data_IF_295201566432
#
_entry.id   IF_295201566432
#
_cell.length_a   1.000
_cell.length_b   1.000
_cell.length_c   1.000
_cell.angle_alpha   90.00
_cell.angle_beta   90.00
_cell.angle_gamma   90.00
#
_symmetry.space_group_name_H-M   'P 1'
#
loop_
_entity.id
_entity.type
_entity.pdbx_description
1 polymer ?
#
# COMPACT_ATOMS: atom_id res chain seq x y z
N UNK A 1 -5.22 14.61 -2.85
CA UNK A 1 -5.62 14.62 -1.31
C UNK A 1 -6.61 13.53 -1.63
N UNK A 2 -6.85 12.34 0.15
CA UNK A 2 -7.66 11.94 0.35
C UNK A 2 -9.14 12.12 0.84
N UNK A 3 -9.19 13.80 0.80
CA UNK A 3 -10.11 13.87 1.38
C UNK A 3 -11.26 14.24 -0.37
N UNK A 4 -11.81 12.43 -0.29
CA UNK A 4 -13.26 12.76 -1.43
C UNK A 4 -14.25 12.43 -0.75
N UNK A 5 -15.46 13.62 -1.11
CA UNK A 5 -17.02 13.66 -0.65
C UNK A 5 -17.42 12.79 -1.97
N UNK A 6 -18.50 11.87 -1.54
CA UNK A 6 -19.28 11.15 -2.58
C UNK A 6 -20.60 12.17 -2.68
N UNK A 7 -21.09 12.52 -3.79
CA UNK A 7 -22.35 13.10 -4.22
C UNK A 7 -23.34 11.97 -3.54
N UNK A 8 -25.02 12.14 -3.92
CA UNK A 8 -25.74 11.12 -4.14
C UNK A 8 -25.65 10.45 -5.30
N UNK A 9 -25.56 10.97 -6.71
CA UNK A 9 -25.31 10.54 -7.78
C UNK A 9 -24.46 9.07 -7.28
N UNK A 10 -23.38 9.39 -6.83
CA UNK A 10 -21.98 8.54 -6.86
C UNK A 10 -22.26 7.46 -5.64
N UNK A 11 -23.20 7.95 -4.89
CA UNK A 11 -23.40 7.06 -3.66
C UNK A 11 -24.67 5.90 -4.25
N UNK A 12 -25.00 6.48 -5.42
CA UNK A 12 -26.21 5.72 -6.18
C UNK A 12 -25.35 4.48 -7.31
N UNK A 13 -24.57 4.80 -7.81
CA UNK A 13 -23.86 3.85 -8.98
C UNK A 13 -23.37 3.17 -7.58
N UNK A 14 -22.30 3.47 -6.51
CA UNK A 14 -21.99 2.75 -5.52
C UNK A 14 -22.60 1.49 -5.10
N UNK A 15 -23.90 1.93 -4.42
CA UNK A 15 -25.16 1.29 -4.20
C UNK A 15 -25.56 -0.47 -4.94
N UNK A 16 -25.75 -0.45 -6.46
CA UNK A 16 -25.52 -1.24 -7.29
C UNK A 16 -24.31 -2.09 -7.19
N UNK A 17 -22.90 -1.29 -6.45
CA UNK A 17 -21.66 -2.58 -6.14
C UNK A 17 -21.65 -3.31 -4.86
N UNK A 18 -20.60 -4.34 -4.63
CA UNK A 18 -20.75 -4.92 -3.04
C UNK A 18 -20.34 -4.28 -2.41
N UNK A 19 -20.02 -2.73 -2.63
CA UNK A 19 -19.41 -1.90 -1.94
C UNK A 19 -20.52 -1.13 -0.42
N UNK A 20 -20.19 -1.71 0.47
CA UNK A 20 -21.47 -0.84 1.43
C UNK A 20 -21.37 0.53 1.66
N UNK A 21 -22.06 1.05 1.19
CA UNK A 21 -22.49 2.90 1.17
C UNK A 21 -22.87 2.97 2.34
N UNK A 22 -23.39 2.30 3.76
CA UNK A 22 -23.62 2.62 4.72
C UNK A 22 -23.18 3.02 5.47
N UNK A 23 -21.80 3.43 5.30
CA UNK A 23 -20.38 4.12 5.96
C UNK A 23 -20.73 5.98 5.34
N UNK A 24 -21.13 6.47 4.23
CA UNK A 24 -20.94 7.03 4.06
C UNK A 24 -21.83 8.36 3.43
N UNK A 25 -22.22 8.54 4.50
CA UNK A 25 -22.86 10.24 4.45
C UNK A 25 -22.77 11.04 3.37
N UNK A 26 -23.67 11.75 2.93
CA UNK A 26 -23.58 12.91 2.18
C UNK A 26 -22.46 13.96 2.76
N UNK A 27 -21.51 14.46 1.87
CA UNK A 27 -20.62 15.67 2.26
C UNK A 27 -19.61 14.40 3.26
N UNK A 28 -19.25 13.34 3.59
CA UNK A 28 -18.74 12.47 4.75
C UNK A 28 -17.24 12.56 3.71
N UNK A 29 -16.40 13.14 4.69
CA UNK A 29 -14.48 12.64 4.19
C UNK A 29 -14.24 11.58 4.34
N UNK A 30 -14.51 10.70 3.62
CA UNK A 30 -13.85 9.32 2.96
C UNK A 30 -12.22 9.01 4.18
N UNK A 31 -11.48 9.89 4.29
CA UNK A 31 -10.60 9.92 4.83
C UNK A 31 -10.89 9.84 6.71
N UNK A 32 -12.01 9.73 7.28
CA UNK A 32 -12.66 9.73 8.37
C UNK A 32 -12.55 8.30 8.59
N UNK A 33 -13.19 7.47 7.75
CA UNK A 33 -13.57 5.89 7.53
C UNK A 33 -12.45 5.33 7.46
N UNK A 34 -12.34 3.76 8.24
CA UNK A 34 -11.14 3.25 7.99
C UNK A 34 -11.49 2.91 6.63
N UNK A 35 -11.64 3.55 5.08
CA UNK A 35 -11.77 2.62 4.16
C UNK A 35 -11.30 1.85 3.51
N UNK A 36 -11.08 0.73 3.58
CA UNK A 36 -10.02 -0.15 2.67
C UNK A 36 -10.71 -0.87 1.33
N UNK A 37 -11.06 -0.01 0.27
CA UNK A 37 -11.76 -0.56 -0.64
C UNK A 37 -10.70 -0.08 -1.66
N UNK A 38 -10.29 -1.04 -2.29
CA UNK A 38 -9.09 -1.00 -3.76
C UNK A 38 -9.68 -0.07 -4.25
N UNK A 39 -8.44 0.63 -4.58
CA UNK A 39 -8.80 1.97 -5.18
C UNK A 39 -7.44 2.30 -6.29
N UNK A 40 -6.90 1.77 -7.30
CA UNK A 40 -5.81 2.12 -8.14
C UNK A 40 -5.47 3.79 -8.58
N UNK A 41 -4.48 4.07 -7.73
CA UNK A 41 -4.37 5.35 -8.30
C UNK A 41 -3.34 5.41 -9.68
N UNK A 42 -2.50 4.05 -9.55
CA UNK A 42 -1.56 3.95 -10.98
C UNK A 42 -1.38 2.28 -10.89
N UNK A 43 -2.00 1.60 -12.08
CA UNK A 43 -2.35 0.37 -12.57
C UNK A 43 -1.32 0.06 -13.70
N UNK A 44 0.11 -1.31 -13.46
CA UNK A 44 0.96 -1.31 -14.49
C UNK A 44 0.17 -2.25 -15.84
N UNK A 45 -0.02 -1.66 -17.19
CA UNK A 45 -0.09 -2.58 -18.03
C UNK A 45 0.80 -1.94 -19.38
N UNK A 46 1.92 -1.96 -18.90
CA UNK A 46 3.17 -1.86 -19.93
C UNK A 46 4.53 -2.77 -18.95
N UNK A 47 5.38 -2.78 -20.25
CA UNK A 47 6.80 -2.84 -19.34
C UNK A 47 7.75 -2.01 -20.03
N UNK A 48 8.68 -2.21 -18.98
CA UNK A 48 9.74 -1.13 -18.53
C UNK A 48 9.11 0.35 -18.48
N UNK A 49 8.60 0.58 -17.74
CA UNK A 49 7.84 1.98 -17.48
C UNK A 49 9.04 2.39 -16.26
N UNK A 50 9.42 3.61 -16.39
CA UNK A 50 10.24 4.70 -15.56
C UNK A 50 9.01 6.04 -14.91
N UNK A 51 9.12 6.13 -13.84
CA UNK A 51 8.10 7.54 -12.70
C UNK A 51 9.28 7.63 -12.22
N UNK A 52 9.60 9.12 -12.28
CA UNK A 52 9.76 9.99 -11.46
C UNK A 52 9.35 10.65 -10.54
N UNK A 53 9.79 11.49 -9.32
CA UNK A 53 9.41 12.23 -8.59
C UNK A 53 7.18 12.90 -8.49
N UNK A 54 6.80 11.29 -8.87
CA UNK A 54 5.46 11.82 -8.77
C UNK A 54 4.61 11.28 -7.47
N UNK A 55 3.99 11.61 -7.02
CA UNK A 55 3.05 11.10 -6.07
C UNK A 55 2.10 10.15 -6.50
N UNK A 56 1.95 9.24 -5.79
CA UNK A 56 0.98 8.16 -6.40
C UNK A 56 0.44 7.68 -4.79
N UNK A 57 -0.93 8.30 -4.84
CA UNK A 57 -1.19 8.37 -3.33
C UNK A 57 -3.04 7.55 -3.47
N UNK A 58 -3.61 6.56 -2.70
CA UNK A 58 -5.06 5.74 -2.58
C UNK A 58 -5.36 5.27 -1.28
N UNK A 59 -5.63 3.72 -1.00
CA UNK A 59 -6.05 3.44 0.34
C UNK A 59 -5.30 2.52 0.21
N UNK A 60 -5.90 1.33 -0.45
CA UNK A 60 -5.43 -0.16 -0.59
C UNK A 60 -5.79 -0.23 -2.33
N UNK A 61 -4.52 -1.07 -2.01
CA UNK A 61 -3.70 -1.67 -3.82
C UNK A 61 -3.35 0.11 -4.43
N UNK A 62 -2.77 0.50 -3.89
CA UNK A 62 -2.77 2.34 -4.83
C UNK A 62 -1.76 2.06 -6.02
N UNK A 63 -1.09 1.43 -5.81
CA UNK A 63 0.21 0.81 -7.29
C UNK A 63 0.06 -0.86 -6.96
N UNK A 64 -0.19 -0.99 -8.38
CA UNK A 64 -0.82 -2.76 -8.69
C UNK A 64 -0.62 -2.81 -9.99
N UNK A 65 -0.98 -4.63 -9.89
CA UNK A 65 -1.40 -4.89 -10.83
C UNK A 65 -1.78 -6.50 -10.89
N UNK A 66 -3.05 -6.64 -11.13
CA UNK A 66 -4.01 -7.95 -10.98
C UNK A 66 -4.07 -8.67 -12.03
N UNK A 67 -2.93 -9.47 -12.66
CA UNK A 67 -3.43 -10.04 -14.13
C UNK A 67 -3.43 -11.42 -13.60
N UNK A 68 -4.09 -12.19 -14.60
CA UNK A 68 -4.64 -13.77 -14.73
C UNK A 68 -2.84 -14.05 -15.50
N UNK A 69 -2.19 -13.37 -16.13
CA UNK A 69 -1.15 -13.57 -17.15
C UNK A 69 -0.01 -12.80 -16.44
N UNK A 70 1.23 -13.34 -16.06
CA UNK A 70 2.58 -12.80 -15.96
C UNK A 70 3.34 -12.61 -17.43
N UNK A 71 3.03 -11.10 -17.67
CA UNK A 71 3.97 -10.79 -18.48
C UNK A 71 4.98 -10.45 -18.29
N UNK A 72 5.83 -10.59 -17.01
CA UNK A 72 7.01 -10.11 -16.93
C UNK A 72 7.32 -8.89 -16.38
N UNK A 73 6.48 -7.94 -16.64
CA UNK A 73 6.62 -6.48 -16.74
C UNK A 73 7.37 -6.03 -15.09
N UNK A 74 8.17 -4.82 -15.87
CA UNK A 74 9.22 -3.87 -15.65
C UNK A 74 8.64 -3.04 -15.20
N UNK A 75 9.17 -2.36 -13.71
CA UNK A 75 9.13 -0.66 -13.49
C UNK A 75 10.29 -0.02 -12.67
N UNK A 76 10.75 1.01 -12.74
CA UNK A 76 11.60 1.97 -12.27
C UNK A 76 10.58 3.35 -11.34
N UNK A 77 10.48 3.08 -10.26
CA UNK A 77 10.36 4.50 -9.30
C UNK A 77 11.64 4.76 -8.90
N UNK A 78 11.79 6.40 -8.97
CA UNK A 78 12.72 7.27 -8.07
C UNK A 78 12.28 8.45 -8.05
N UNK A 79 12.49 8.74 -5.98
CA UNK A 79 11.78 9.91 -5.71
C UNK A 79 10.21 10.02 -5.71
N UNK A 80 9.79 9.19 -5.97
CA UNK A 80 8.21 9.19 -6.35
C UNK A 80 7.75 9.13 -4.22
N UNK A 81 6.29 9.64 -3.96
CA UNK A 81 6.08 9.47 -2.86
C UNK A 81 4.35 8.54 -3.19
N UNK A 82 4.84 7.16 -2.86
CA UNK A 82 3.66 6.09 -2.43
C UNK A 82 2.76 5.79 -1.51
N UNK A 83 2.32 5.86 -1.45
CA UNK A 83 1.12 5.67 -0.21
C UNK A 83 0.16 5.24 0.00
N UNK A 84 -0.57 4.53 1.31
CA UNK A 84 -1.52 4.09 1.25
C UNK A 84 -1.71 3.45 2.20
N UNK A 85 -2.56 2.64 2.66
CA UNK A 85 -2.79 1.63 3.98
C UNK A 85 -2.67 0.55 4.21
N UNK A 86 -3.29 -0.40 3.22
CA UNK A 86 -3.22 -2.46 2.92
C UNK A 86 -3.00 -2.50 1.53
N UNK A 87 -1.83 -2.74 1.66
CA UNK A 87 -1.37 -4.08 -0.01
C UNK A 87 -0.77 -2.60 -1.00
N UNK A 88 -0.70 -1.64 -0.56
CA UNK A 88 -0.68 -0.30 -1.27
C UNK A 88 0.60 -0.36 -2.72
N UNK A 89 1.38 -1.09 -2.70
CA UNK A 89 1.81 -2.03 -3.95
C UNK A 89 1.80 -3.15 -3.77
N UNK A 90 0.98 -4.01 -4.94
CA UNK A 90 0.67 -5.50 -4.95
C UNK A 90 0.76 -5.67 -6.07
N UNK A 91 0.90 -7.07 -6.35
CA UNK A 91 0.33 -7.78 -7.71
C UNK A 91 1.88 -8.43 -8.28
N UNK A 92 1.82 -8.57 -10.19
CA UNK A 92 2.51 -9.01 -10.55
C UNK A 92 3.55 -8.36 -11.29
N UNK A 93 4.22 -7.79 -11.01
CA UNK A 93 5.23 -7.00 -11.81
C UNK A 93 6.72 -6.93 -10.75
N UNK A 94 7.67 -7.18 -11.53
CA UNK A 94 9.04 -6.49 -10.87
C UNK A 94 9.33 -5.40 -11.04
N UNK A 95 9.69 -4.89 -9.78
CA UNK A 95 9.84 -3.28 -9.61
C UNK A 95 10.97 -3.16 -8.66
N UNK A 96 11.79 -1.30 -8.79
CA UNK A 96 12.61 -0.88 -8.21
C UNK A 96 12.52 -0.10 -7.64
N UNK A 97 12.34 0.31 -6.42
CA UNK A 97 12.43 1.68 -5.74
C UNK A 97 13.03 2.07 -5.20
N UNK A 98 13.12 3.55 -6.04
CA UNK A 98 14.94 4.08 -5.42
C UNK A 98 14.18 5.31 -4.64
N UNK A 99 15.21 6.22 -3.92
CA UNK A 99 14.81 7.32 -3.39
C UNK A 99 13.58 7.28 -3.11
N UNK A 100 12.48 6.55 -2.74
CA UNK A 100 11.08 6.99 -2.54
C UNK A 100 10.73 7.07 -1.48
N UNK A 101 9.55 7.86 -0.71
CA UNK A 101 9.04 8.07 0.11
C UNK A 101 7.65 7.01 0.27
N UNK A 102 7.39 5.64 1.27
CA UNK A 102 6.29 4.81 1.56
C UNK A 102 5.74 5.56 2.47
N UNK A 103 4.57 5.98 2.15
CA UNK A 103 4.06 7.16 2.98
C UNK A 103 2.75 6.05 3.31
N UNK A 104 2.53 6.14 4.92
CA UNK A 104 1.38 5.72 5.50
C UNK A 104 -0.02 6.95 5.47
N UNK A 105 -0.88 6.09 5.04
CA UNK A 105 -2.21 7.50 5.18
C UNK A 105 -2.83 6.66 6.70
N UNK A 106 -2.55 8.05 7.14
CA UNK A 106 -3.50 8.16 8.90
C UNK A 106 -4.90 8.06 8.61
N UNK A 107 -5.74 7.26 9.76
CA UNK A 107 -6.83 7.85 9.82
C UNK A 107 -6.95 8.58 11.17
N UNK A 108 -8.45 8.79 11.06
CA UNK A 108 -8.94 9.97 12.67
C UNK A 108 -9.55 8.50 12.84
N UNK A 109 -9.02 8.71 14.47
CA UNK A 109 -8.90 7.62 15.78
C UNK A 109 -10.13 7.51 15.88
N UNK A 110 -10.68 6.58 15.73
CA UNK A 110 -12.14 6.10 16.40
C UNK A 110 -11.73 4.88 17.44
N UNK A 111 -12.83 4.99 18.93
CA UNK A 111 -12.88 4.57 20.12
C UNK A 111 -12.37 3.22 19.98
N UNK A 112 -12.15 2.56 19.28
CA UNK A 112 -12.40 0.92 18.51
C UNK A 112 -10.69 0.71 17.52
N UNK A 113 -9.96 1.86 17.64
CA UNK A 113 -8.68 1.67 16.73
C UNK A 113 -8.14 0.71 16.14
N UNK A 114 -8.72 -0.31 15.91
CA UNK A 114 -8.76 -1.54 14.91
C UNK A 114 -7.31 -1.37 13.91
N UNK A 115 -7.35 -0.07 13.52
CA UNK A 115 -6.87 0.42 11.77
C UNK A 115 -5.69 -0.27 11.65
N UNK A 116 -5.17 -0.34 12.54
CA UNK A 116 -3.72 0.00 12.96
C UNK A 116 -2.86 -0.77 12.01
N UNK A 117 -2.80 -1.85 11.50
CA UNK A 117 -1.92 -2.77 10.66
C UNK A 117 -2.02 -2.55 9.03
N UNK A 118 -1.53 -1.89 8.98
CA UNK A 118 -1.29 -1.39 7.40
C UNK A 118 -0.16 -2.92 6.44
N UNK A 119 -0.20 -2.71 5.16
CA UNK A 119 0.92 -3.29 4.91
C UNK A 119 1.46 -2.60 2.92
N UNK A 120 2.84 -2.11 3.15
CA UNK A 120 3.23 -1.86 2.57
C UNK A 120 3.12 -2.68 1.06
N UNK A 121 3.50 -3.84 1.04
CA UNK A 121 3.57 -4.80 -0.03
C UNK A 121 2.96 -5.89 0.17
N UNK A 122 2.33 -6.27 -0.78
CA UNK A 122 1.29 -7.98 -1.31
C UNK A 122 1.99 -8.26 -2.82
N UNK A 123 3.87 -8.73 -2.47
CA UNK A 123 3.78 -9.18 -4.12
C UNK A 123 3.37 -10.60 -4.01
N UNK A 124 2.84 -10.66 -5.76
CA UNK A 124 2.28 -12.17 -5.98
C UNK A 124 3.58 -13.04 -6.45
N UNK A 125 4.45 -12.63 -7.34
CA UNK A 125 5.11 -13.87 -8.24
C UNK A 125 6.70 -13.05 -8.37
N UNK A 126 6.51 -11.89 -8.75
CA UNK A 126 7.47 -10.71 -8.99
C UNK A 126 8.39 -10.19 -7.96
N UNK A 127 9.39 -10.12 -7.97
CA UNK A 127 10.34 -9.34 -7.17
C UNK A 127 10.18 -7.79 -6.62
N UNK A 128 9.81 -7.35 -5.67
CA UNK A 128 10.10 -5.66 -5.27
C UNK A 128 10.96 -5.40 -4.44
N UNK A 129 11.78 -4.45 -4.98
CA UNK A 129 13.13 -4.31 -4.47
C UNK A 129 13.11 -2.62 -4.00
N UNK A 130 13.12 -2.43 -3.12
CA UNK A 130 13.46 -0.83 -1.98
C UNK A 130 14.66 -0.54 -1.38
N UNK A 131 15.65 0.14 -2.06
CA UNK A 131 16.65 0.91 -1.69
C UNK A 131 16.55 2.43 -1.47
N UNK A 132 17.05 2.66 -0.36
CA UNK A 132 17.14 3.99 0.10
C UNK A 132 16.07 4.63 0.40
N UNK A 133 14.68 4.21 0.65
CA UNK A 133 13.23 4.49 0.72
C UNK A 133 13.11 4.88 2.37
N UNK A 134 12.17 5.74 2.80
CA UNK A 134 12.17 6.26 3.96
C UNK A 134 10.20 6.33 4.07
N UNK A 135 10.07 5.29 5.39
CA UNK A 135 8.44 4.62 5.99
C UNK A 135 8.53 6.09 6.35
N UNK A 136 6.78 7.16 6.59
CA UNK A 136 6.65 8.18 6.33
C UNK A 136 4.83 8.19 6.92
N UNK A 137 4.08 9.23 7.11
CA UNK A 137 3.15 9.39 7.74
C UNK A 137 2.82 10.46 6.59
N UNK A 138 1.16 10.62 6.50
CA UNK A 138 0.29 11.56 5.71
C UNK A 138 0.68 12.73 6.90
N UNK A 139 0.61 12.44 8.11
CA UNK A 139 0.60 13.32 9.12
C UNK A 139 -1.03 14.00 9.37
N UNK A 140 -1.95 13.21 8.51
CA UNK A 140 -3.08 14.28 8.01
C UNK A 140 -4.31 14.42 9.48
N UNK A 141 -4.06 13.24 10.56
CA UNK A 141 -4.69 13.20 12.12
C UNK A 141 -3.72 13.18 12.78
N UNK A 142 -2.92 13.76 13.14
CA UNK A 142 -2.31 13.87 13.88
C UNK A 142 -0.93 12.19 14.25
N UNK A 143 -0.63 12.27 15.51
CA UNK A 143 0.62 11.56 16.27
C UNK A 143 0.25 10.25 16.42
N UNK A 144 -0.82 10.18 15.78
CA UNK A 144 -1.28 8.40 15.48
C UNK A 144 -0.59 7.54 14.87
N UNK A 145 0.60 6.81 15.79
CA UNK A 145 1.63 5.75 15.42
C UNK A 145 0.79 5.18 14.79
N UNK A 146 0.84 4.84 13.10
CA UNK A 146 0.61 3.61 12.69
C UNK A 146 1.99 2.46 12.59
N UNK A 147 1.50 1.67 13.42
CA UNK A 147 2.71 0.67 12.99
C UNK A 147 2.00 -0.21 11.55
N UNK A 148 2.60 -0.13 11.10
CA UNK A 148 2.83 -1.46 9.99
C UNK A 148 3.70 -2.25 9.83
N UNK A 149 3.49 -2.81 8.75
CA UNK A 149 4.06 -4.46 8.36
C UNK A 149 5.42 -3.87 6.88
N UNK A 150 6.19 -4.29 6.99
CA UNK A 150 7.16 -4.39 5.64
C UNK A 150 5.80 -4.45 3.76
N UNK A 151 5.03 -6.23 4.58
CA UNK A 151 4.06 -6.83 3.58
C UNK A 151 4.25 -8.38 4.15
N UNK A 152 2.99 -8.38 3.13
CA UNK A 152 2.45 -9.83 3.48
C UNK A 152 2.23 -11.09 1.95
N UNK A 153 2.37 -12.17 2.63
CA UNK A 153 2.67 -12.78 0.92
C UNK A 153 0.64 -12.55 0.34
N UNK A 154 0.78 -13.05 -1.12
CA UNK A 154 -0.09 -12.83 -2.11
C UNK A 154 -0.31 -13.79 -2.89
N UNK A 155 1.18 -14.79 -2.70
CA UNK A 155 1.17 -15.87 -3.60
C UNK A 155 1.92 -16.64 -2.92
N UNK A 156 2.78 -18.17 -3.25
CA UNK A 156 3.45 -18.90 -3.04
C UNK A 156 4.68 -18.34 -3.29
N UNK A 157 5.43 -17.55 -4.18
CA UNK A 157 6.77 -17.13 -4.60
C UNK A 157 6.83 -15.47 -4.24
N UNK A 158 6.03 -14.88 -3.55
CA UNK A 158 6.07 -13.60 -2.93
C UNK A 158 7.43 -13.54 -2.72
N UNK A 159 7.90 -12.15 -2.91
CA UNK A 159 9.42 -11.52 -3.25
C UNK A 159 9.41 -10.17 -2.76
N UNK A 160 9.93 -9.57 -1.94
CA UNK A 160 10.12 -8.48 -1.25
C UNK A 160 11.91 -8.10 -0.39
N UNK A 161 12.20 -6.95 -0.83
CA UNK A 161 13.80 -6.39 -0.49
C UNK A 161 13.82 -5.50 0.37
N UNK A 162 13.86 -5.07 1.23
CA UNK A 162 13.77 -3.41 1.51
C UNK A 162 15.60 -3.28 2.10
N UNK A 163 16.22 -2.26 1.61
CA UNK A 163 17.60 -2.32 1.49
C UNK A 163 18.28 -0.80 2.06
N UNK A 164 18.69 -0.52 2.82
CA UNK A 164 19.22 1.04 3.38
C UNK A 164 17.94 1.73 3.58
N UNK A 165 17.04 1.01 3.95
CA UNK A 165 15.65 1.72 4.05
C UNK A 165 15.64 2.57 5.44
N UNK A 166 14.95 4.16 4.89
CA UNK A 166 14.62 4.13 6.80
C UNK A 166 12.96 4.03 7.37
N UNK A 167 13.39 3.13 8.85
CA UNK A 167 11.67 2.99 9.16
C UNK A 167 11.01 4.26 9.59
N UNK A 168 11.60 4.68 10.96
CA UNK A 168 10.94 5.66 11.98
C UNK A 168 10.15 5.51 12.32
N UNK A 169 10.31 4.17 13.13
CA UNK A 169 9.48 3.88 14.09
C UNK A 169 7.90 3.16 13.58
N UNK A 170 7.74 2.86 12.31
CA UNK A 170 6.31 3.07 11.57
C UNK A 170 6.22 1.63 11.02
N UNK A 171 6.96 0.23 11.47
CA UNK A 171 7.12 -1.08 10.68
C UNK A 171 7.09 -1.67 12.40
N UNK A 172 6.39 -2.47 12.46
CA UNK A 172 5.73 -3.64 13.67
C UNK A 172 7.04 -4.73 13.50
N UNK A 173 7.31 -5.19 14.61
CA UNK A 173 8.69 -5.72 14.94
C UNK A 173 8.77 -7.15 14.34
N UNK A 174 7.30 -7.60 13.77
CA UNK A 174 7.40 -8.77 13.21
C UNK A 174 7.89 -8.56 11.84
N UNK A 175 7.64 -7.46 11.25
CA UNK A 175 7.85 -6.86 9.99
C UNK A 175 7.21 -7.57 8.97
N UNK A 176 7.10 -8.95 9.14
CA UNK A 176 6.35 -9.66 7.71
C UNK A 176 4.99 -10.28 8.24
N UNK A 177 4.21 -10.81 7.29
CA UNK A 177 3.39 -11.91 7.82
C UNK A 177 2.54 -12.62 6.67
N UNK A 178 1.64 -13.56 6.80
CA UNK A 178 1.09 -13.97 5.90
C UNK A 178 -0.72 -13.71 5.36
N UNK A 179 -1.44 -13.88 4.29
CA UNK A 179 -2.09 -13.57 3.99
C UNK A 179 -2.94 -15.09 4.49
N UNK A 180 -4.24 -14.97 4.55
CA UNK A 180 -4.92 -15.89 5.07
C UNK A 180 -4.84 -17.34 4.41
N UNK A 181 -4.15 -17.55 2.97
CA UNK A 181 -4.09 -19.11 2.93
C UNK A 181 -2.69 -19.51 2.77
N UNK A 182 -2.02 -18.70 3.75
CA UNK A 182 -0.52 -19.95 4.30
C UNK A 182 0.38 -20.28 3.36
N UNK A 183 0.82 -19.19 2.48
CA UNK A 183 1.46 -19.42 1.83
C UNK A 183 3.18 -18.59 1.68
N UNK A 184 3.12 -18.36 3.18
CA UNK A 184 4.71 -17.70 3.59
C UNK A 184 5.74 -18.76 2.97
N UNK A 185 5.54 -20.22 3.28
CA UNK A 185 6.87 -21.41 2.79
C UNK A 185 7.40 -21.27 2.32
N UNK A 186 7.60 -20.45 0.80
CA UNK A 186 7.70 -19.99 -0.15
C UNK A 186 8.32 -18.75 -0.75
N UNK A 187 8.12 -17.66 -0.01
CA UNK A 187 8.28 -16.46 0.21
C UNK A 187 9.86 -15.76 0.49
N UNK A 188 10.10 -15.07 -0.48
CA UNK A 188 11.87 -14.99 -0.08
C UNK A 188 11.58 -13.24 0.41
N UNK A 189 11.68 -12.76 1.62
CA UNK A 189 11.57 -11.35 2.01
C UNK A 189 12.93 -11.15 3.24
N UNK A 190 13.48 -9.89 2.84
CA UNK A 190 14.72 -9.73 3.06
C UNK A 190 14.81 -8.31 3.48
N UNK A 191 15.76 -8.53 4.24
CA UNK A 191 16.09 -6.61 5.13
C UNK A 191 17.27 -6.52 5.31
N UNK A 192 17.93 -5.51 4.96
CA UNK A 192 19.73 -5.42 4.71
C UNK A 192 19.91 -4.02 4.90
N UNK A 193 20.09 -3.67 6.03
CA UNK A 193 20.88 -2.62 6.69
C UNK A 193 20.11 -1.04 7.02
N UNK A 194 18.80 -1.45 7.15
CA UNK A 194 17.94 -0.35 7.76
C UNK A 194 17.83 0.06 9.23
N UNK A 195 17.43 1.29 8.91
CA UNK A 195 17.64 1.82 10.33
C UNK A 195 16.22 2.36 10.56
N UNK A 196 15.70 2.73 12.48
CA UNK A 196 15.04 2.83 12.75
C UNK A 196 15.36 4.16 13.27
N UNK A 197 15.03 4.91 13.18
CA UNK A 197 15.29 6.53 13.72
C UNK A 197 14.08 6.78 14.72
#
# INVERSE_FOLDING_TARGET
>A
TYNYYLTEAEKTDIAGSNLSVDRLAEGADVSDYKFKERSNAFYIEADNIEVFNCSILSSQDTLGRNGSTNYGYHAYFNGCTIGGNVDYICGEFAAVFDNCKLQWKTYKNDENNNAKIGYIVAPKTSPYVFRNCEVTTDGAHGDIAVLGKYGRTWGANSNASFIECETNGYIDSEGWTEMSNGEKASAIFNEYNNTNK
#
